data_IF_998744753567
#
_entry.id   IF_998744753567
#
_cell.length_a   1.000
_cell.length_b   1.000
_cell.length_c   1.000
_cell.angle_alpha   90.00
_cell.angle_beta   90.00
_cell.angle_gamma   90.00
#
_symmetry.space_group_name_H-M   'P 1'
#
loop_
_entity.id
_entity.type
_entity.pdbx_description
1 polymer ?
#
# COMPACT_ATOMS: atom_id res chain seq x y z
N UNK A 1 15.71 9.81 11.79
CA UNK A 1 15.98 9.70 10.57
C UNK A 1 15.68 7.98 10.92
N UNK A 2 16.49 7.32 11.66
CA UNK A 2 16.21 5.55 11.19
C UNK A 2 14.86 5.24 11.34
N UNK A 3 14.11 5.78 12.06
CA UNK A 3 12.77 4.87 12.42
C UNK A 3 11.93 4.89 10.81
N UNK A 4 11.93 6.42 10.04
CA UNK A 4 11.50 6.35 9.05
C UNK A 4 11.83 5.22 8.21
N UNK A 5 13.23 5.05 7.98
CA UNK A 5 13.71 3.97 6.90
C UNK A 5 13.28 2.48 7.61
N UNK A 6 13.25 2.31 9.08
CA UNK A 6 12.80 1.12 9.42
C UNK A 6 11.12 0.99 8.49
N UNK A 7 10.18 2.05 8.94
CA UNK A 7 8.90 2.15 8.12
C UNK A 7 8.91 1.67 6.79
N UNK A 8 9.55 2.54 5.95
CA UNK A 8 9.85 2.09 4.52
C UNK A 8 9.91 0.81 4.14
N UNK A 9 11.12 -0.21 4.51
CA UNK A 9 11.33 -1.00 4.61
C UNK A 9 10.47 -2.16 4.90
N UNK A 10 9.88 -2.30 6.44
CA UNK A 10 8.55 -2.55 6.86
C UNK A 10 7.33 -2.97 5.74
N UNK A 11 7.08 -1.34 5.26
CA UNK A 11 6.01 -1.29 4.12
C UNK A 11 6.29 -2.15 2.71
N UNK A 12 7.37 -1.71 2.50
CA UNK A 12 7.46 -2.09 0.75
C UNK A 12 7.96 -3.87 1.30
N UNK A 13 8.28 -4.65 2.65
CA UNK A 13 8.15 -5.96 1.96
C UNK A 13 6.72 -6.24 2.16
N UNK A 14 5.87 -5.76 3.32
CA UNK A 14 4.53 -5.75 3.48
C UNK A 14 3.74 -5.90 2.27
N UNK A 15 3.96 -4.97 1.18
CA UNK A 15 3.37 -4.32 -0.41
C UNK A 15 4.11 -5.89 -0.79
N UNK A 16 5.15 -6.47 -1.08
CA UNK A 16 5.43 -7.24 -1.47
C UNK A 16 4.68 -9.01 -1.35
N UNK A 17 4.60 -8.67 0.33
CA UNK A 17 3.94 -9.89 0.08
C UNK A 17 2.37 -9.95 -0.22
N UNK A 18 2.01 -8.97 -0.41
CA UNK A 18 0.51 -9.24 -0.68
C UNK A 18 -0.20 -8.67 0.91
N UNK A 19 0.52 -8.18 1.63
CA UNK A 19 -0.65 -7.70 2.91
C UNK A 19 -1.14 -6.64 2.85
N UNK A 20 -1.95 -6.22 1.12
CA UNK A 20 -2.33 -4.93 1.32
C UNK A 20 -3.09 -3.77 2.67
N UNK A 21 -3.59 -4.40 3.25
CA UNK A 21 -4.63 -3.92 4.09
C UNK A 21 -3.28 -3.76 5.41
N UNK A 22 -2.11 -4.72 5.54
CA UNK A 22 -1.44 -3.96 6.61
C UNK A 22 -0.43 -2.85 5.80
N UNK A 23 -0.49 -3.10 4.77
CA UNK A 23 0.88 -1.80 4.32
C UNK A 23 -0.36 -0.59 4.12
N UNK A 24 -2.09 -0.76 4.21
CA UNK A 24 -2.41 0.79 4.30
C UNK A 24 -2.82 1.27 5.52
N UNK A 25 -2.81 0.11 6.84
CA UNK A 25 -2.20 0.58 8.21
C UNK A 25 -1.02 1.13 8.81
N UNK A 26 0.02 0.69 7.96
CA UNK A 26 1.38 1.12 8.41
C UNK A 26 1.59 2.38 8.00
N UNK A 27 0.99 3.06 6.88
CA UNK A 27 0.89 3.77 5.93
C UNK A 27 0.05 5.14 6.18
N UNK A 28 -1.03 4.85 6.75
CA UNK A 28 -1.81 5.57 7.98
C UNK A 28 -1.19 5.95 9.01
N UNK A 29 -0.96 5.12 9.85
CA UNK A 29 -0.23 5.59 11.08
C UNK A 29 0.91 5.56 11.15
N UNK A 30 2.12 5.74 10.34
CA UNK A 30 3.32 6.63 9.96
C UNK A 30 2.92 8.20 9.51
N UNK A 31 1.99 8.31 8.80
CA UNK A 31 1.26 9.79 8.11
C UNK A 31 1.12 10.39 9.81
N UNK A 32 0.10 9.85 10.55
CA UNK A 32 -0.21 10.44 11.20
C UNK A 32 1.08 10.90 12.44
N UNK A 33 1.84 9.49 12.55
CA UNK A 33 3.56 9.90 13.30
C UNK A 33 4.16 10.84 12.94
N UNK A 34 4.04 11.11 11.54
CA UNK A 34 5.19 12.56 11.37
C UNK A 34 4.21 13.73 11.54
N UNK A 35 2.79 13.75 11.26
CA UNK A 35 2.06 14.93 11.87
C UNK A 35 2.27 15.12 13.34
N UNK A 36 2.39 13.92 14.00
CA UNK A 36 2.62 14.11 15.38
C UNK A 36 3.73 14.61 15.98
N UNK A 37 4.76 14.77 14.92
CA UNK A 37 6.50 15.38 15.35
C UNK A 37 7.22 13.99 16.16
N UNK A 38 6.51 12.25 16.06
CA UNK A 38 6.91 11.98 16.66
C UNK A 38 8.57 10.91 16.41
N UNK A 39 8.79 10.77 15.19
CA UNK A 39 9.79 11.44 14.97
C UNK A 39 10.50 12.53 14.72
N UNK A 40 11.60 13.25 15.38
CA UNK A 40 12.08 14.44 14.46
C UNK A 40 12.88 14.06 13.92
N UNK A 41 12.07 14.57 12.70
CA UNK A 41 12.96 15.34 11.43
C UNK A 41 12.78 16.98 11.00
N UNK A 42 13.91 16.89 9.57
CA UNK A 42 13.67 18.07 9.17
C UNK A 42 12.13 18.26 8.33
N UNK A 43 11.78 19.31 8.26
CA UNK A 43 10.48 19.47 7.88
C UNK A 43 10.49 19.17 6.21
N UNK A 44 11.65 19.69 5.67
CA UNK A 44 11.78 19.17 3.80
C UNK A 44 11.77 17.39 4.44
N UNK A 45 12.58 16.76 4.84
CA UNK A 45 12.31 15.20 5.10
C UNK A 45 10.92 14.59 5.29
N UNK A 46 10.06 15.48 6.34
CA UNK A 46 8.89 14.87 6.58
C UNK A 46 7.87 15.16 5.41
N UNK A 47 8.04 16.56 5.05
CA UNK A 47 7.28 16.60 3.38
C UNK A 47 7.55 15.12 2.53
N UNK A 48 8.71 14.93 1.80
CA UNK A 48 8.90 13.80 1.14
C UNK A 48 8.22 12.58 1.59
N UNK A 49 8.75 12.15 3.10
CA UNK A 49 7.74 11.02 3.85
C UNK A 49 6.34 10.58 3.38
N UNK A 50 6.02 12.30 4.15
CA UNK A 50 4.34 12.41 3.88
C UNK A 50 4.02 11.96 1.95
N UNK A 51 4.77 12.61 1.20
CA UNK A 51 4.47 12.23 -0.05
C UNK A 51 4.21 10.77 -0.42
N UNK A 52 5.69 9.95 -0.56
CA UNK A 52 5.85 8.93 -0.61
C UNK A 52 4.75 7.93 0.28
N UNK A 53 4.81 8.35 1.64
CA UNK A 53 3.49 7.11 2.28
C UNK A 53 2.22 7.45 1.56
N UNK A 54 1.71 8.64 1.17
CA UNK A 54 0.69 8.93 0.61
C UNK A 54 0.45 8.06 -1.13
N UNK A 55 1.62 8.20 -1.28
CA UNK A 55 1.55 7.32 -2.52
C UNK A 55 1.01 6.05 -2.68
N UNK A 56 1.81 5.31 -1.27
CA UNK A 56 1.88 3.83 -1.57
C UNK A 56 0.30 3.03 -0.93
N UNK A 57 0.05 4.66 -0.07
CA UNK A 57 -1.59 4.55 0.92
C UNK A 57 -2.87 4.84 -0.57
N UNK A 58 -2.72 5.79 -1.02
CA UNK A 58 -3.27 5.77 -2.46
C UNK A 58 -3.44 4.10 -3.10
N UNK A 59 -2.15 4.12 -3.72
CA UNK A 59 -1.81 2.61 -4.43
C UNK A 59 -2.81 2.13 -3.72
N UNK A 60 -2.66 1.08 -2.90
CA UNK A 60 -3.12 0.40 -1.81
C UNK A 60 -4.85 0.45 -2.38
N UNK A 61 -5.47 1.36 -1.78
CA UNK A 61 -6.77 1.70 -1.79
C UNK A 61 -7.19 1.71 -2.98
N UNK A 62 -6.91 2.61 -3.97
CA UNK A 62 -7.17 1.95 -5.69
C UNK A 62 -7.33 0.38 -6.07
N UNK A 63 -6.24 -0.63 -5.32
CA UNK A 63 -5.94 -1.65 -5.71
C UNK A 63 -7.10 -2.29 -5.11
N UNK A 64 -7.34 -2.12 -3.97
CA UNK A 64 -9.04 -2.66 -3.53
C UNK A 64 -10.51 -2.06 -4.17
N UNK A 65 -9.82 -1.04 -4.68
CA UNK A 65 -11.34 -0.41 -4.97
C UNK A 65 -11.53 -1.08 -6.47
N UNK A 66 -10.29 -1.14 -7.46
CA UNK A 66 -10.43 -1.86 -8.34
C UNK A 66 -10.63 -3.98 -8.04
N UNK A 67 -10.13 -4.49 -7.00
CA UNK A 67 -10.76 -5.46 -6.42
C UNK A 67 -12.34 -5.46 -6.46
N UNK A 68 -12.77 -5.13 -5.74
CA UNK A 68 -14.07 -4.62 -4.93
C UNK A 68 -15.45 -4.55 -6.22
N UNK A 69 -14.85 -3.45 -7.11
CA UNK A 69 -15.38 -3.50 -8.37
C UNK A 69 -15.12 -4.90 -9.44
N UNK A 70 -14.40 -5.42 -9.73
CA UNK A 70 -14.25 -6.94 -9.85
C UNK A 70 -15.13 -8.37 -9.06
N UNK A 71 -15.38 -7.53 -8.25
CA UNK A 71 -15.90 -8.68 -7.26
C UNK A 71 -17.37 -8.43 -7.52
N UNK A 72 -18.33 -7.34 -7.82
CA UNK A 72 -19.22 -6.82 -8.00
C UNK A 72 -19.80 -7.00 -9.66
N UNK A 73 -19.17 -7.47 -9.88
CA UNK A 73 -18.93 -8.10 -11.70
C UNK A 73 -19.22 -9.67 -11.71
N UNK A 74 -19.26 -10.54 -10.81
CA UNK A 74 -18.91 -11.61 -11.19
C UNK A 74 -20.50 -12.77 -10.82
N UNK A 75 -20.68 -13.12 -12.03
CA UNK A 75 -22.16 -13.75 -12.27
C UNK A 75 -22.23 -15.16 -11.72
N UNK A 76 -21.20 -15.69 -11.63
CA UNK A 76 -21.13 -16.66 -10.86
C UNK A 76 -19.95 -17.39 -10.01
N UNK A 77 -20.13 -18.74 -9.67
CA UNK A 77 -18.87 -19.64 -8.96
C UNK A 77 -17.75 -19.66 -10.02
N UNK A 78 -18.26 -19.85 -11.85
CA UNK A 78 -17.44 -19.93 -12.60
C UNK A 78 -16.43 -18.93 -12.76
N UNK A 79 -16.66 -17.56 -12.16
CA UNK A 79 -15.62 -16.42 -12.63
C UNK A 79 -14.86 -16.45 -11.34
N UNK A 80 -15.15 -17.20 -10.27
CA UNK A 80 -14.39 -16.95 -9.27
C UNK A 80 -12.69 -17.15 -9.64
N UNK A 81 -12.14 -18.25 -10.30
CA UNK A 81 -11.27 -18.54 -10.67
C UNK A 81 -10.42 -17.35 -11.65
N UNK A 82 -10.85 -16.94 -12.38
CA UNK A 82 -10.91 -15.61 -13.09
C UNK A 82 -10.23 -14.48 -12.12
N UNK A 83 -11.33 -14.10 -11.49
CA UNK A 83 -11.40 -13.02 -9.95
C UNK A 83 -9.36 -13.50 -9.24
N UNK A 84 -9.33 -14.61 -8.89
CA UNK A 84 -8.17 -14.77 -8.39
C UNK A 84 -7.05 -14.41 -9.00
N UNK A 85 -6.98 -15.46 -10.66
CA UNK A 85 -6.04 -15.51 -11.13
C UNK A 85 -5.62 -13.45 -11.86
N UNK A 86 -6.38 -13.12 -12.01
CA UNK A 86 -6.51 -11.54 -12.07
C UNK A 86 -6.00 -10.83 -10.92
N UNK A 87 -6.26 -11.09 -9.41
CA UNK A 87 -5.95 -10.74 -8.47
C UNK A 87 -4.70 -10.89 -8.18
N UNK A 88 -3.97 -12.25 -8.83
CA UNK A 88 -2.19 -12.04 -8.24
C UNK A 88 -1.41 -11.76 -9.51
N UNK A 89 -2.14 -11.53 -10.71
CA UNK A 89 -1.46 -10.40 -11.75
C UNK A 89 -1.45 -9.36 -11.35
N UNK A 90 -2.97 -8.54 -11.14
CA UNK A 90 -2.43 -7.06 -10.47
C UNK A 90 -1.78 -7.33 -9.33
N UNK A 91 -1.68 -8.18 -8.32
CA UNK A 91 -0.31 -7.79 -7.30
C UNK A 91 0.75 -7.96 -7.64
N UNK A 92 1.30 -8.34 -8.13
CA UNK A 92 2.36 -8.20 -9.04
C UNK A 92 2.76 -7.00 -9.73
N UNK A 93 1.91 -6.84 -10.55
CA UNK A 93 2.52 -5.47 -11.41
C UNK A 93 1.98 -4.06 -9.86
N UNK A 94 1.27 -4.57 -9.02
CA UNK A 94 1.56 -3.21 -8.05
C UNK A 94 2.81 -3.37 -6.92
N UNK A 95 2.79 -4.71 -6.67
CA UNK A 95 4.28 -4.47 -5.72
C UNK A 95 5.19 -4.26 -6.47
N UNK A 96 5.81 -4.43 -7.89
CA UNK A 96 6.61 -4.04 -8.69
C UNK A 96 6.48 -2.54 -9.10
N UNK A 97 5.29 -1.82 -9.25
CA UNK A 97 5.35 -0.33 -8.78
C UNK A 97 6.10 0.00 -7.35
N UNK A 98 5.29 -0.55 -6.36
CA UNK A 98 5.69 -0.21 -4.99
C UNK A 98 6.70 -0.17 -4.31
N UNK A 99 7.65 -1.11 -4.91
CA UNK A 99 9.28 -1.47 -5.07
C UNK A 99 10.24 -0.72 -5.90
N UNK A 100 9.63 -0.08 -6.98
CA UNK A 100 10.59 0.74 -8.15
C UNK A 100 10.96 2.02 -7.18
#
# INVERSE_FOLDING_TARGET
MLLAFIYSMVLIKTSLLGLGVVSIVLSTVFILALHLNIPALSANAKNQFVKSFKLVLFAHLLGYLLLVSKLLLIDGWQDVPMFIASHLIMHHIWSGLIAA
#
